data_IF_619911390432
#
_entry.id   IF_619911390432
#
_cell.length_a   1.000
_cell.length_b   1.000
_cell.length_c   1.000
_cell.angle_alpha   90.00
_cell.angle_beta   90.00
_cell.angle_gamma   90.00
#
_symmetry.space_group_name_H-M   'P 1'
#
loop_
_entity.id
_entity.type
_entity.pdbx_description
1 polymer ?
#
# COMPACT_ATOMS: atom_id res chain seq x y z
N UNK A 1 -34.00 34.63 -20.34
CA UNK A 1 -32.65 34.85 -20.05
C UNK A 1 -32.36 35.57 -21.20
N UNK A 2 -31.54 36.88 -21.04
CA UNK A 2 -31.06 37.71 -21.61
C UNK A 2 -29.60 37.14 -22.48
N UNK A 3 -29.20 37.81 -23.80
CA UNK A 3 -28.29 37.14 -24.41
C UNK A 3 -26.70 37.81 -23.52
N UNK A 4 -26.81 38.65 -23.00
CA UNK A 4 -26.00 38.51 -21.93
C UNK A 4 -25.46 37.31 -20.81
N UNK A 5 -26.80 37.26 -20.16
CA UNK A 5 -26.64 36.27 -19.13
C UNK A 5 -26.80 34.58 -19.79
N UNK A 6 -27.03 33.98 -20.93
CA UNK A 6 -26.71 33.02 -21.62
C UNK A 6 -24.65 32.99 -22.12
N UNK A 7 -23.92 34.28 -22.06
CA UNK A 7 -22.65 34.15 -22.22
C UNK A 7 -22.18 34.00 -21.25
N UNK A 8 -22.25 34.19 -20.12
CA UNK A 8 -22.00 34.49 -19.00
C UNK A 8 -22.10 33.00 -18.43
N UNK A 9 -23.16 32.34 -18.32
CA UNK A 9 -23.27 31.42 -18.06
C UNK A 9 -22.71 29.97 -18.90
N UNK A 10 -22.51 30.13 -20.42
CA UNK A 10 -21.51 29.43 -20.86
C UNK A 10 -19.55 29.99 -20.57
N UNK A 11 -19.30 31.18 -19.96
CA UNK A 11 -17.91 31.05 -19.52
C UNK A 11 -18.00 30.69 -18.37
N UNK A 12 -18.81 30.40 -17.17
CA UNK A 12 -19.18 29.48 -15.92
C UNK A 12 -19.28 27.91 -16.07
N UNK A 13 -19.70 27.56 -16.94
CA UNK A 13 -19.59 25.96 -17.61
C UNK A 13 -18.16 25.59 -17.90
N UNK A 14 -17.46 26.42 -18.55
CA UNK A 14 -16.33 26.30 -19.27
C UNK A 14 -14.88 26.06 -18.20
N UNK A 15 -15.15 27.43 -17.02
CA UNK A 15 -14.45 27.48 -16.23
C UNK A 15 -14.85 26.03 -15.11
N UNK A 16 -15.82 25.70 -14.96
CA UNK A 16 -16.08 24.61 -13.83
C UNK A 16 -15.64 23.33 -14.90
N UNK A 17 -15.76 22.84 -15.69
CA UNK A 17 -15.18 22.11 -16.42
C UNK A 17 -13.71 22.10 -16.25
N UNK A 18 -13.30 23.04 -16.31
CA UNK A 18 -11.67 22.98 -16.50
C UNK A 18 -11.05 23.00 -14.72
N UNK A 19 -11.93 23.57 -13.96
CA UNK A 19 -11.56 23.33 -12.47
C UNK A 19 -11.92 21.83 -11.56
N UNK A 20 -12.62 21.21 -12.18
CA UNK A 20 -12.78 20.05 -11.75
C UNK A 20 -11.61 18.50 -11.97
N UNK A 21 -11.10 18.71 -13.52
CA UNK A 21 -9.78 18.00 -13.49
C UNK A 21 -8.64 18.72 -12.89
N UNK A 22 -8.47 19.80 -12.96
CA UNK A 22 -7.80 20.63 -12.13
C UNK A 22 -7.36 20.36 -10.26
N UNK A 23 -8.61 20.23 -10.27
CA UNK A 23 -8.98 19.64 -8.66
C UNK A 23 -8.27 17.86 -8.43
N UNK A 24 -8.55 17.71 -9.25
CA UNK A 24 -8.07 15.83 -9.25
C UNK A 24 -6.70 16.21 -9.35
N UNK A 25 -6.18 16.82 -10.20
CA UNK A 25 -4.61 17.01 -10.47
C UNK A 25 -3.85 16.78 -9.20
N UNK A 26 -4.59 18.00 -8.76
CA UNK A 26 -3.70 18.49 -7.34
C UNK A 26 -3.66 18.08 -6.06
N UNK A 27 -5.04 17.49 -6.18
CA UNK A 27 -5.34 16.11 -5.19
C UNK A 27 -3.98 14.93 -5.26
N UNK A 28 -3.84 14.25 -6.37
CA UNK A 28 -3.18 13.47 -6.97
C UNK A 28 -1.21 13.77 -6.44
N UNK A 29 -1.13 14.96 -6.68
CA UNK A 29 0.14 15.97 -6.72
C UNK A 29 0.58 15.79 -5.33
N UNK A 30 -0.55 16.67 -4.70
CA UNK A 30 -0.27 16.98 -2.79
C UNK A 30 0.06 15.49 -2.24
N UNK A 31 -0.93 14.57 -2.59
CA UNK A 31 -0.79 13.29 -2.65
C UNK A 31 0.64 12.33 -2.38
N UNK A 32 1.48 12.86 -3.26
CA UNK A 32 2.90 11.96 -4.08
C UNK A 32 3.51 12.75 -3.29
N UNK A 33 3.30 14.11 -3.21
CA UNK A 33 4.74 15.19 -2.26
C UNK A 33 4.31 14.66 -0.48
N UNK A 34 3.10 14.46 -0.03
CA UNK A 34 2.59 14.12 1.35
C UNK A 34 2.90 12.39 1.55
N UNK A 35 2.85 11.49 0.49
CA UNK A 35 3.84 10.20 1.13
C UNK A 35 5.26 10.13 0.88
N UNK A 36 5.66 10.74 0.36
CA UNK A 36 6.98 11.19 1.04
C UNK A 36 7.41 11.74 1.82
N UNK A 37 6.93 13.06 2.18
CA UNK A 37 7.18 13.39 3.99
C UNK A 37 7.04 12.68 4.64
N UNK A 38 5.57 11.38 4.64
CA UNK A 38 5.08 10.49 5.50
C UNK A 38 6.51 9.52 5.45
N UNK A 39 6.69 8.98 4.51
CA UNK A 39 8.00 8.01 4.66
C UNK A 39 9.37 8.65 5.32
N UNK A 40 9.82 10.07 4.83
CA UNK A 40 11.11 10.38 5.89
C UNK A 40 10.68 10.66 7.21
N UNK A 41 9.74 10.71 7.51
CA UNK A 41 9.02 10.90 8.93
C UNK A 41 9.03 9.54 9.78
N UNK A 42 8.48 8.49 8.78
CA UNK A 42 8.59 7.21 9.54
C UNK A 42 10.47 6.54 9.63
N UNK A 43 10.87 7.04 8.83
CA UNK A 43 12.19 6.28 8.64
C UNK A 43 12.80 7.02 9.85
N UNK A 44 12.62 8.73 10.26
CA UNK A 44 13.13 9.56 11.08
C UNK A 44 12.68 8.86 12.75
N UNK A 45 11.49 8.07 12.99
CA UNK A 45 10.94 7.65 13.37
C UNK A 45 11.64 6.37 14.88
N UNK A 46 10.88 6.30 16.37
CA UNK A 46 11.39 5.18 16.84
C UNK A 46 10.91 3.57 16.93
N UNK A 47 10.05 3.69 15.59
CA UNK A 47 9.31 2.43 15.41
C UNK A 47 10.56 1.74 14.35
N UNK A 48 11.55 1.29 15.49
CA UNK A 48 12.28 0.48 15.14
C UNK A 48 11.86 -1.29 14.82
N UNK A 49 12.38 -1.78 14.12
CA UNK A 49 12.68 -3.65 13.78
C UNK A 49 13.61 -4.05 15.06
N UNK A 50 13.14 -4.38 15.86
CA UNK A 50 13.94 -4.84 17.36
C UNK A 50 13.93 -5.90 17.13
N UNK A 51 14.85 -7.06 18.20
CA UNK A 51 14.38 -8.23 19.01
C UNK A 51 12.87 -9.00 19.02
N UNK A 52 12.32 -8.04 19.55
CA UNK A 52 11.24 -7.40 19.86
C UNK A 52 9.82 -8.19 19.19
N UNK A 53 10.42 -7.20 17.93
CA UNK A 53 8.96 -7.31 16.64
C UNK A 53 9.71 -8.51 15.89
N UNK A 54 10.70 -8.49 15.41
CA UNK A 54 11.28 -9.81 15.03
C UNK A 54 11.15 -11.36 15.62
N UNK A 55 10.63 -11.06 16.97
CA UNK A 55 9.98 -12.58 17.45
C UNK A 55 8.64 -12.34 17.76
N UNK A 56 7.87 -11.55 17.49
CA UNK A 56 6.60 -11.39 17.40
C UNK A 56 6.68 -11.85 15.36
N UNK A 57 6.93 -11.66 14.40
CA UNK A 57 6.56 -11.42 13.19
C UNK A 57 6.91 -13.19 13.19
N UNK A 58 8.09 -13.60 13.94
CA UNK A 58 8.36 -14.87 14.06
C UNK A 58 7.31 -16.32 14.47
N UNK A 59 6.91 -15.99 15.77
CA UNK A 59 5.82 -16.42 16.49
C UNK A 59 4.27 -16.55 15.87
N UNK A 60 4.16 -15.05 14.97
CA UNK A 60 3.02 -15.25 13.82
C UNK A 60 3.26 -15.86 12.92
N UNK A 61 4.55 -15.80 12.30
CA UNK A 61 4.62 -16.67 10.93
C UNK A 61 4.50 -18.09 11.50
N UNK A 62 5.34 -18.54 12.54
CA UNK A 62 5.16 -20.14 12.90
C UNK A 62 3.84 -20.60 13.82
N UNK A 63 3.02 -19.70 14.05
CA UNK A 63 1.84 -20.23 14.43
C UNK A 63 0.73 -20.21 13.13
N UNK A 64 1.57 -19.88 11.73
CA UNK A 64 0.22 -20.30 10.91
C UNK A 64 0.50 -22.20 10.35
N UNK A 65 -0.81 -22.37 10.22
CA UNK A 65 -1.23 -23.61 9.85
C UNK A 65 -0.99 -23.77 8.29
N UNK A 66 -0.55 -25.16 7.90
CA UNK A 66 -0.49 -25.17 6.34
C UNK A 66 -1.69 -24.97 5.50
N UNK A 67 -3.02 -24.96 6.11
CA UNK A 67 -4.39 -25.33 5.78
C UNK A 67 -5.01 -23.76 6.13
N UNK A 68 -4.36 -22.95 6.05
CA UNK A 68 -4.78 -21.60 5.84
C UNK A 68 -5.56 -21.69 4.68
N UNK A 69 -6.84 -21.09 4.45
CA UNK A 69 -8.08 -20.66 3.59
C UNK A 69 -7.36 -19.36 3.53
N UNK A 70 -6.46 -18.83 2.01
CA UNK A 70 -5.99 -17.67 1.86
C UNK A 70 -7.01 -16.94 1.55
N UNK A 71 -8.13 -15.91 2.01
CA UNK A 71 -9.05 -15.03 1.44
C UNK A 71 -9.05 -14.27 0.54
N UNK A 72 -9.26 -13.99 -0.90
CA UNK A 72 -9.77 -12.74 -1.72
C UNK A 72 -9.38 -11.26 -0.83
N UNK A 73 -8.68 -10.69 -0.45
CA UNK A 73 -8.81 -9.66 0.34
C UNK A 73 -9.78 -8.12 -0.60
N UNK A 74 -10.33 -8.53 -1.60
CA UNK A 74 -11.30 -7.79 -2.61
C UNK A 74 -12.31 -8.38 -2.24
N UNK A 75 -13.04 -9.68 -2.24
CA UNK A 75 -13.89 -10.13 -2.55
C UNK A 75 -14.86 -10.53 -1.37
N UNK A 76 -14.03 -9.96 -0.12
CA UNK A 76 -14.86 -10.19 1.05
C UNK A 76 -14.83 -9.19 1.80
N UNK A 77 -15.57 -8.24 2.81
CA UNK A 77 -15.90 -7.12 3.12
C UNK A 77 -15.60 -7.25 4.83
N UNK A 78 -15.76 -8.94 5.15
CA UNK A 78 -15.36 -9.02 6.73
C UNK A 78 -14.29 -10.30 6.75
N UNK A 79 -13.28 -9.18 6.83
CA UNK A 79 -11.60 -9.81 7.24
C UNK A 79 -11.60 -10.21 8.68
N UNK A 80 -11.62 -11.01 9.29
CA UNK A 80 -11.06 -10.62 10.66
C UNK A 80 -9.69 -11.17 11.46
N UNK A 81 -8.94 -10.34 11.20
CA UNK A 81 -7.43 -10.28 11.41
C UNK A 81 -6.88 -10.39 13.00
N UNK A 82 -5.95 -11.71 13.28
CA UNK A 82 -5.57 -11.44 14.54
C UNK A 82 -3.88 -10.83 14.31
N UNK A 83 -3.86 -9.73 14.20
CA UNK A 83 -2.34 -9.08 14.85
C UNK A 83 -2.19 -8.31 16.02
N UNK A 84 -2.30 -9.51 17.14
CA UNK A 84 -2.82 -9.46 18.89
C UNK A 84 -1.45 -8.68 18.73
N UNK A 85 -0.56 -8.88 18.42
CA UNK A 85 1.43 -8.37 18.94
C UNK A 85 1.39 -6.37 18.74
N UNK A 86 -0.05 -5.79 17.66
CA UNK A 86 0.44 -4.63 17.17
C UNK A 86 -0.41 -3.99 18.76
N UNK A 87 -0.28 -2.48 18.78
CA UNK A 87 -0.73 -1.78 19.69
C UNK A 87 -1.84 -1.09 19.19
N UNK A 88 -1.46 -0.61 18.27
CA UNK A 88 -2.80 -0.11 17.50
C UNK A 88 -2.12 -0.83 15.82
N UNK A 89 -4.14 -1.44 15.70
CA UNK A 89 -3.71 -1.97 14.50
C UNK A 89 -4.13 -0.82 12.50
N UNK A 90 -4.20 -0.08 13.03
CA UNK A 90 -3.69 1.59 12.38
C UNK A 90 -2.42 1.70 11.77
N UNK A 91 -1.11 1.47 12.66
CA UNK A 91 -0.10 1.80 12.49
C UNK A 91 0.40 1.35 11.67
N UNK A 92 1.54 1.99 10.84
CA UNK A 92 2.57 1.54 9.56
C UNK A 92 3.34 0.35 10.01
N UNK A 93 3.24 -0.97 9.67
CA UNK A 93 4.29 -1.91 10.06
C UNK A 93 6.01 -1.69 9.36
N UNK A 94 5.69 -1.37 8.05
CA UNK A 94 6.72 -1.04 7.29
C UNK A 94 6.37 0.19 5.89
N UNK A 95 7.33 0.19 5.55
CA UNK A 95 7.47 0.67 3.72
C UNK A 95 7.68 -0.19 2.94
N UNK A 96 7.34 -0.19 1.79
CA UNK A 96 7.34 -1.29 0.73
C UNK A 96 8.28 0.41 -0.36
N UNK A 97 8.61 -0.22 -0.94
CA UNK A 97 9.30 0.74 -2.08
C UNK A 97 10.06 -0.28 -3.27
N UNK A 98 9.60 0.27 -4.46
CA UNK A 98 9.92 -0.57 -6.12
C UNK A 98 10.58 0.91 -6.29
N UNK A 99 11.82 1.03 -6.65
CA UNK A 99 12.37 1.78 -7.53
C UNK A 99 12.19 1.94 -9.00
N UNK A 100 12.29 0.95 -9.69
CA UNK A 100 11.51 0.61 -11.05
C UNK A 100 10.55 1.36 -11.40
N UNK A 101 9.69 1.64 -10.48
CA UNK A 101 8.01 2.04 -10.72
C UNK A 101 7.88 3.58 -9.89
N UNK A 102 8.91 3.80 -9.23
CA UNK A 102 8.89 5.06 -8.49
C UNK A 102 7.60 4.89 -7.80
N UNK A 103 7.40 3.41 -6.84
CA UNK A 103 6.33 3.29 -5.85
C UNK A 103 7.08 3.38 -4.52
N UNK A 104 6.60 3.96 -3.16
CA UNK A 104 6.27 3.70 -2.01
C UNK A 104 5.54 3.67 -1.51
N UNK A 105 5.22 3.40 -0.77
CA UNK A 105 3.83 2.68 0.00
C UNK A 105 3.91 2.17 1.76
N UNK A 106 3.00 2.87 2.71
CA UNK A 106 3.15 2.40 4.00
C UNK A 106 2.10 0.86 3.98
N UNK A 107 3.05 -0.33 4.29
CA UNK A 107 2.64 -1.04 4.65
C UNK A 107 1.78 -1.61 6.00
N UNK A 108 0.46 -1.71 5.90
CA UNK A 108 -0.25 -1.81 7.18
C UNK A 108 -0.51 -3.68 7.14
N UNK A 109 -0.71 -3.87 8.71
CA UNK A 109 -1.24 -5.45 8.64
C UNK A 109 -2.90 -5.29 8.93
N UNK A 110 -3.34 -6.54 7.93
CA UNK A 110 -4.80 -6.77 7.78
C UNK A 110 -5.10 -5.96 6.20
N UNK A 111 -5.57 -7.01 5.30
CA UNK A 111 -6.19 -5.98 4.12
C UNK A 111 -7.37 -5.47 4.08
N UNK A 112 -7.80 -4.75 5.26
CA UNK A 112 -9.01 -4.10 5.22
C UNK A 112 -9.77 -2.99 4.35
N UNK A 113 -10.25 -2.93 3.98
CA UNK A 113 -10.92 -1.96 3.01
C UNK A 113 -9.89 -0.46 3.12
N UNK A 114 -10.02 -0.15 4.77
CA UNK A 114 -9.56 0.83 5.34
C UNK A 114 -7.85 1.51 5.14
N UNK A 115 -7.49 -0.15 5.57
CA UNK A 115 -5.75 -0.46 4.84
C UNK A 115 -5.46 0.03 3.47
N UNK A 116 -6.00 -0.71 3.13
CA UNK A 116 -6.16 -0.56 1.12
C UNK A 116 -6.72 0.24 0.53
N UNK A 117 -6.95 1.17 1.13
CA UNK A 117 -7.51 2.59 1.21
C UNK A 117 -6.30 3.66 1.21
N UNK A 118 -4.87 3.50 2.43
CA UNK A 118 -4.61 3.98 3.22
C UNK A 118 -2.94 3.51 2.77
N UNK A 119 -2.39 2.92 2.18
CA UNK A 119 -1.56 2.21 1.36
C UNK A 119 -1.52 1.41 0.98
N UNK A 120 -0.42 -0.17 1.15
CA UNK A 120 -0.88 -1.88 0.64
C UNK A 120 -0.66 -2.25 2.02
N UNK A 121 -0.98 -3.11 1.96
CA UNK A 121 -1.97 -4.20 3.39
C UNK A 121 -1.22 -5.49 2.93
N UNK A 122 -1.03 -6.23 4.67
CA UNK A 122 -0.25 -7.57 4.56
C UNK A 122 -1.77 -8.31 4.46
N UNK A 123 -2.45 -9.63 3.65
CA UNK A 123 -2.49 -10.26 3.93
C UNK A 123 -2.49 -11.62 4.61
N UNK A 124 -3.65 -11.78 5.84
CA UNK A 124 -3.36 -12.55 7.14
C UNK A 124 -3.33 -14.03 6.64
N UNK A 125 -2.81 -14.75 7.12
CA UNK A 125 -2.62 -16.07 6.87
C UNK A 125 -1.21 -16.34 6.00
N UNK A 126 -0.52 -15.47 5.69
CA UNK A 126 0.60 -15.83 5.15
C UNK A 126 1.72 -14.97 6.23
N UNK A 127 2.99 -15.47 5.27
CA UNK A 127 4.13 -14.87 6.37
C UNK A 127 4.32 -13.45 6.36
N UNK A 128 4.20 -13.01 7.71
CA UNK A 128 5.04 -11.51 7.63
C UNK A 128 6.90 -11.49 7.02
N UNK A 129 6.96 -10.76 6.35
CA UNK A 129 8.14 -10.10 5.72
C UNK A 129 9.17 -10.28 6.07
N UNK A 130 9.97 -11.23 6.39
CA UNK A 130 11.10 -11.55 6.98
C UNK A 130 12.78 -12.28 6.49
N UNK A 131 13.32 -12.27 7.22
CA UNK A 131 14.79 -12.63 6.32
C UNK A 131 15.22 -14.32 6.16
N UNK A 132 13.56 -14.92 7.17
CA UNK A 132 14.26 -16.46 7.18
C UNK A 132 13.80 -16.66 5.76
N UNK A 133 14.24 -18.01 5.61
CA UNK A 133 14.36 -19.19 4.27
C UNK A 133 12.92 -19.83 4.89
N UNK A 134 12.18 -20.26 3.66
CA UNK A 134 10.44 -21.07 3.86
C UNK A 134 9.56 -19.98 3.95
N UNK A 135 9.86 -18.41 4.16
CA UNK A 135 8.49 -17.57 4.23
C UNK A 135 8.03 -17.20 3.09
N UNK A 136 7.07 -16.86 2.94
CA UNK A 136 6.23 -16.26 1.84
C UNK A 136 5.21 -15.59 2.86
N UNK A 137 5.47 -14.52 2.51
CA UNK A 137 5.14 -13.00 2.17
C UNK A 137 3.84 -12.47 1.57
N UNK A 138 2.59 -12.20 1.63
CA UNK A 138 1.98 -11.66 0.84
C UNK A 138 1.32 -10.29 0.82
N UNK A 139 1.37 -9.64 -0.22
CA UNK A 139 1.35 -7.91 -0.21
C UNK A 139 -0.10 -7.51 -0.97
N UNK A 140 -1.32 -6.82 -0.74
CA UNK A 140 -2.37 -6.61 -1.44
C UNK A 140 -1.87 -5.12 -1.58
N UNK A 141 -2.70 -4.51 -2.59
CA UNK A 141 -2.43 -3.33 -2.56
C UNK A 141 -3.85 -3.13 -4.03
N UNK A 142 -4.74 -1.66 -4.03
CA UNK A 142 -5.33 -1.04 -5.24
C UNK A 142 -4.18 -1.39 -6.79
N UNK A 143 -4.65 -1.43 -7.74
CA UNK A 143 -4.47 -0.99 -8.96
C UNK A 143 -4.74 0.02 -9.73
N UNK A 144 -4.23 1.59 -8.73
CA UNK A 144 -4.59 2.53 -8.16
C UNK A 144 -5.96 3.00 -7.72
N UNK A 145 -5.83 4.30 -6.91
CA UNK A 145 -6.78 4.59 -5.95
C UNK A 145 -7.47 6.55 -6.36
N UNK A 146 -8.22 6.76 -5.84
CA UNK A 146 -8.70 7.90 -6.15
C UNK A 146 -7.57 9.09 -5.94
N UNK A 147 -6.97 9.09 -5.33
CA UNK A 147 -5.92 9.87 -4.77
C UNK A 147 -4.57 9.49 -5.08
N UNK A 148 -4.09 8.21 -5.10
CA UNK A 148 -2.98 7.50 -5.24
C UNK A 148 -2.78 6.48 -6.24
N UNK A 149 -1.47 6.22 -7.10
CA UNK A 149 -1.21 5.09 -8.31
C UNK A 149 -1.23 3.90 -7.49
N UNK A 150 -0.70 3.52 -6.29
CA UNK A 150 -0.37 2.15 -5.81
C UNK A 150 -0.15 1.22 -6.85
N UNK A 151 -0.35 -0.28 -6.62
CA UNK A 151 0.08 -1.13 -7.36
C UNK A 151 0.01 -0.68 -8.89
N UNK A 152 -0.73 0.21 -9.59
CA UNK A 152 -1.03 0.45 -10.99
C UNK A 152 -0.11 0.18 -12.06
N UNK A 153 0.90 0.31 -11.47
CA UNK A 153 2.38 0.11 -12.59
C UNK A 153 2.78 -1.57 -12.20
N UNK A 154 2.64 -2.02 -11.44
CA UNK A 154 3.30 -3.32 -10.99
C UNK A 154 3.39 -4.37 -12.11
N UNK A 155 2.48 -4.29 -13.28
CA UNK A 155 2.91 -5.32 -14.76
C UNK A 155 4.31 -4.66 -15.71
N UNK A 156 5.02 -3.34 -14.74
CA UNK A 156 5.96 -3.05 -15.76
C UNK A 156 7.26 -3.72 -14.72
N UNK A 157 7.33 -4.81 -13.71
CA UNK A 157 8.50 -5.03 -13.20
C UNK A 157 8.93 -6.47 -14.08
N UNK A 158 10.13 -6.47 -14.24
CA UNK A 158 10.52 -7.84 -14.81
C UNK A 158 11.80 -8.75 -13.68
N UNK A 159 11.92 -9.77 -14.17
CA UNK A 159 12.36 -10.60 -13.29
C UNK A 159 14.02 -9.86 -13.33
N UNK A 160 14.48 -9.73 -11.79
CA UNK A 160 15.55 -9.10 -11.27
C UNK A 160 15.26 -7.63 -11.28
N UNK A 161 14.39 -6.89 -10.92
CA UNK A 161 14.06 -5.65 -10.34
C UNK A 161 13.84 -6.01 -8.89
N UNK A 162 14.32 -4.99 -8.39
CA UNK A 162 14.46 -4.86 -6.91
C UNK A 162 13.50 -4.08 -6.09
N UNK A 163 12.69 -5.05 -4.99
CA UNK A 163 11.74 -4.26 -4.25
C UNK A 163 12.44 -4.38 -3.02
N UNK A 164 12.22 -3.01 -1.89
CA UNK A 164 12.58 -3.21 -0.68
C UNK A 164 11.14 -3.29 0.56
N UNK A 165 11.55 -3.86 1.59
CA UNK A 165 10.86 -3.32 2.77
C UNK A 165 11.46 -3.03 4.40
N UNK A 166 11.10 -1.86 4.64
CA UNK A 166 12.41 -1.18 5.16
C UNK A 166 11.04 -0.91 6.47
N UNK A 167 11.98 -0.48 7.69
CA UNK A 167 11.87 0.12 8.76
C UNK A 167 13.01 1.03 9.12
N UNK A 168 12.90 1.56 9.83
CA UNK A 168 14.11 2.72 10.43
C UNK A 168 15.14 2.63 10.71
N UNK A 169 15.65 1.24 10.80
CA UNK A 169 17.15 0.52 11.68
C UNK A 169 17.49 -0.68 10.12
N UNK A 170 16.23 -1.31 9.42
CA UNK A 170 16.28 -3.17 9.18
C UNK A 170 15.24 -1.96 7.32
N UNK A 171 16.31 -3.11 6.20
CA UNK A 171 15.27 -3.06 5.22
C UNK A 171 15.81 -4.30 4.55
N UNK A 172 14.51 -5.07 4.15
CA UNK A 172 14.96 -6.65 3.39
C UNK A 172 14.99 -6.05 1.91
N UNK A 173 15.71 -6.59 1.11
CA UNK A 173 16.26 -6.62 -0.24
C UNK A 173 15.72 -7.84 -0.80
N UNK A 174 14.29 -7.86 -1.68
CA UNK A 174 13.85 -9.15 -2.74
C UNK A 174 14.19 -8.61 -4.28
N UNK A 175 14.19 -9.60 -4.71
CA UNK A 175 14.46 -9.50 -6.26
C UNK A 175 12.96 -10.09 -7.09
N UNK A 176 12.60 -9.69 -7.90
CA UNK A 176 11.66 -10.13 -8.86
C UNK A 176 12.26 -11.36 -9.51
N UNK A 177 11.51 -12.53 -9.18
CA UNK A 177 11.73 -14.23 -10.04
C UNK A 177 10.31 -14.36 -11.07
N UNK A 178 9.61 -13.03 -11.22
CA UNK A 178 8.43 -13.65 -12.17
C UNK A 178 7.45 -13.00 -11.71
N UNK A 179 5.99 -13.32 -12.47
CA UNK A 179 5.01 -13.14 -12.78
C UNK A 179 3.93 -13.81 -12.92
N UNK A 180 2.78 -13.67 -12.45
CA UNK A 180 1.55 -14.63 -12.70
C UNK A 180 0.16 -14.24 -12.72
N UNK A 181 -0.45 -14.83 -13.72
CA UNK A 181 -2.27 -13.93 -13.41
C UNK A 181 -2.83 -14.92 -13.11
N UNK A 182 -3.98 -14.65 -11.86
CA UNK A 182 -4.23 -16.02 -11.62
C UNK A 182 -5.88 -15.61 -11.85
N UNK A 183 -6.56 -16.56 -11.11
CA UNK A 183 -8.12 -16.48 -10.70
C UNK A 183 -8.42 -15.95 -9.33
N UNK A 184 -9.58 -15.38 -8.86
CA UNK A 184 -9.68 -15.04 -7.58
C UNK A 184 -10.18 -16.06 -6.52
#
# INVERSE_FOLDING_TARGET
MSRRSKVILGYLLIVLGICIPLFGFLKLSKNIVFTKGKFDSFMNSNLVYDRSMEKKVDEYSDSLTKDVVIVDPFANDNYASDYSFMKNKDDIFAYLSIPKIDLMEPIYLDASKKHLAMGVAHIEGTDLPSDKIGRRSIIAGHRGYYEAIMFWNLGKLSEGDLIYISWPNKTLEYKVIGSEIIEP
#
